data_IF_230978556237
#
_entry.id   IF_230978556237
#
_cell.length_a   1.000
_cell.length_b   1.000
_cell.length_c   1.000
_cell.angle_alpha   90.00
_cell.angle_beta   90.00
_cell.angle_gamma   90.00
#
_symmetry.space_group_name_H-M   'P 1'
#
loop_
_entity.id
_entity.type
_entity.pdbx_description
1 polymer ?
#
# COMPACT_ATOMS: atom_id res chain seq x y z
N UNK A 1 -38.89 1.82 8.11
CA UNK A 1 -38.19 2.53 8.63
C UNK A 1 -37.38 3.51 7.77
N UNK A 2 -37.69 4.18 8.14
CA UNK A 2 -37.51 5.44 7.43
C UNK A 2 -36.55 6.29 7.27
N UNK A 3 -36.01 6.23 5.37
CA UNK A 3 -34.92 6.70 4.98
C UNK A 3 -34.74 8.49 5.78
N UNK A 4 -34.03 8.57 6.36
CA UNK A 4 -33.31 9.56 6.75
C UNK A 4 -32.44 10.14 5.79
N UNK A 5 -32.94 11.31 5.23
CA UNK A 5 -32.14 12.33 4.15
C UNK A 5 -31.53 13.04 4.53
N UNK A 6 -30.22 13.35 4.98
CA UNK A 6 -29.91 14.27 5.20
C UNK A 6 -28.77 15.38 4.11
N UNK A 7 -29.21 16.32 4.39
CA UNK A 7 -28.69 17.21 3.07
C UNK A 7 -27.50 17.78 3.65
N UNK A 8 -26.30 17.02 3.38
CA UNK A 8 -24.94 17.83 3.26
C UNK A 8 -24.22 16.55 2.13
N UNK A 9 -24.05 17.84 0.72
CA UNK A 9 -23.79 17.22 -0.84
C UNK A 9 -24.21 15.98 -0.70
N UNK A 10 -23.07 15.05 -1.69
CA UNK A 10 -23.47 13.36 -2.13
C UNK A 10 -23.04 12.89 -1.06
N UNK A 11 -23.42 12.69 0.18
CA UNK A 11 -22.80 11.46 0.78
C UNK A 11 -23.24 10.25 0.95
N UNK A 12 -22.35 8.98 0.47
CA UNK A 12 -22.75 7.46 0.33
C UNK A 12 -22.19 7.47 1.57
N UNK A 13 -24.01 6.67 2.55
CA UNK A 13 -23.57 5.91 3.92
C UNK A 13 -22.79 4.44 3.62
N UNK A 14 -21.55 4.37 3.99
CA UNK A 14 -20.97 3.00 4.15
C UNK A 14 -20.99 2.05 4.83
N UNK A 15 -21.37 1.32 4.73
CA UNK A 15 -21.22 -0.21 6.16
C UNK A 15 -20.26 -0.48 6.51
N UNK A 16 -19.64 -0.27 7.76
CA UNK A 16 -18.75 0.22 8.44
C UNK A 16 -17.39 -1.45 8.34
N UNK A 17 -19.05 -2.36 8.75
CA UNK A 17 -17.97 -3.59 8.99
C UNK A 17 -17.49 -4.56 7.26
N UNK A 18 -18.11 -3.82 6.06
CA UNK A 18 -17.37 -3.86 4.97
C UNK A 18 -16.05 -2.55 4.57
N UNK A 19 -16.60 -2.04 4.97
CA UNK A 19 -15.02 -1.13 5.34
C UNK A 19 -13.86 -1.52 6.12
N UNK A 20 -14.02 -1.82 7.20
CA UNK A 20 -13.07 -2.07 7.65
C UNK A 20 -12.11 -3.50 7.23
N UNK A 21 -13.35 -4.70 6.63
CA UNK A 21 -12.58 -5.77 6.27
C UNK A 21 -11.78 -5.29 5.07
N UNK A 22 -12.25 -4.57 3.90
CA UNK A 22 -11.53 -4.16 2.57
C UNK A 22 -10.30 -3.63 2.96
N UNK A 23 -10.96 -2.88 3.83
CA UNK A 23 -8.82 -1.41 4.28
C UNK A 23 -8.41 -2.30 5.04
N UNK A 24 -8.26 -3.95 5.89
CA UNK A 24 -7.88 -4.64 5.90
C UNK A 24 -6.80 -5.52 5.30
N UNK A 25 -7.22 -5.73 4.24
CA UNK A 25 -7.30 -6.80 3.39
C UNK A 25 -5.98 -5.80 2.32
N UNK A 26 -6.75 -4.73 1.94
CA UNK A 26 -5.50 -3.77 1.24
C UNK A 26 -4.34 -3.39 1.55
N UNK A 27 -4.20 -3.01 3.27
CA UNK A 27 -3.43 -3.07 3.96
C UNK A 27 -2.35 -4.17 4.03
N UNK A 28 -2.90 -5.13 4.64
CA UNK A 28 -2.33 -6.33 4.69
C UNK A 28 -1.40 -6.85 3.15
N UNK A 29 -2.38 -6.68 1.94
CA UNK A 29 -1.96 -7.16 1.03
C UNK A 29 -0.55 -6.16 0.37
N UNK A 30 -1.15 -4.75 0.69
CA UNK A 30 0.13 -4.04 0.51
C UNK A 30 1.48 -4.11 1.09
N UNK A 31 1.75 -4.33 2.53
CA UNK A 31 2.51 -4.62 3.63
C UNK A 31 3.14 -6.43 2.89
N UNK A 32 2.58 -7.31 2.46
CA UNK A 32 2.99 -8.59 2.43
C UNK A 32 3.95 -8.41 0.56
N UNK A 33 3.30 -7.42 -0.04
CA UNK A 33 3.90 -7.30 -1.55
C UNK A 33 4.76 -6.72 -1.70
N UNK A 34 5.04 -5.16 -1.23
CA UNK A 34 5.46 -3.78 -1.13
C UNK A 34 6.74 -3.89 -0.16
N UNK A 35 6.40 -4.77 1.25
CA UNK A 35 7.70 -4.65 1.99
C UNK A 35 7.98 -5.87 2.77
N UNK A 36 7.61 -6.33 3.16
CA UNK A 36 7.43 -7.97 3.82
C UNK A 36 8.44 -9.03 3.31
N UNK A 37 7.77 -9.44 2.41
CA UNK A 37 8.79 -10.01 1.32
C UNK A 37 9.45 -9.97 0.40
N UNK A 38 10.94 -10.55 0.36
CA UNK A 38 12.00 -10.12 -0.64
C UNK A 38 11.14 -10.79 -2.18
N UNK A 39 11.54 -10.39 -3.18
CA UNK A 39 11.99 -10.80 -4.48
C UNK A 39 12.29 -12.31 -4.37
N UNK A 40 11.75 -13.46 -5.27
CA UNK A 40 12.60 -14.13 -5.14
C UNK A 40 13.35 -14.62 -6.48
N UNK A 41 14.14 -13.16 -7.45
CA UNK A 41 14.45 -13.18 -8.47
C UNK A 41 16.27 -12.46 -7.48
N UNK A 42 16.11 -11.59 -7.21
CA UNK A 42 16.93 -11.17 -6.17
C UNK A 42 17.16 -11.38 -4.78
N UNK A 43 16.42 -11.25 -4.17
CA UNK A 43 16.51 -11.73 -2.55
C UNK A 43 16.25 -10.33 -1.85
N UNK A 44 15.57 -9.29 -2.80
CA UNK A 44 15.78 -8.04 -2.00
C UNK A 44 14.69 -7.34 -2.26
N UNK A 45 14.61 -7.04 -0.50
CA UNK A 45 13.21 -5.81 -0.20
C UNK A 45 13.23 -4.52 -1.04
N UNK A 46 12.16 -4.04 -1.46
CA UNK A 46 11.75 -2.86 -2.07
C UNK A 46 12.89 -1.79 -2.02
N UNK A 47 12.73 -1.90 -0.61
CA UNK A 47 13.88 -0.73 0.29
C UNK A 47 15.08 -0.70 -0.90
N UNK A 48 15.92 -2.09 -0.57
CA UNK A 48 17.20 -2.26 -1.23
C UNK A 48 17.52 -1.86 -2.46
N UNK A 49 16.25 -2.28 -3.43
CA UNK A 49 16.63 -2.12 -5.09
C UNK A 49 16.80 -0.83 -5.20
N UNK A 50 15.62 0.26 -4.26
CA UNK A 50 16.32 1.88 -4.63
C UNK A 50 17.11 2.00 -4.40
N UNK A 51 17.34 1.97 -3.37
CA UNK A 51 18.97 2.50 -2.25
C UNK A 51 20.18 1.92 -3.86
N UNK A 52 19.83 1.07 -3.53
CA UNK A 52 21.08 0.53 -5.02
C UNK A 52 20.88 1.38 -6.31
N UNK A 53 19.82 1.29 -6.76
CA UNK A 53 19.61 1.88 -7.81
C UNK A 53 20.01 3.17 -7.53
N UNK A 54 19.57 4.15 -6.81
CA UNK A 54 20.26 5.73 -6.52
C UNK A 54 21.87 5.93 -6.05
N UNK A 55 22.26 4.84 -5.31
CA UNK A 55 23.64 4.99 -5.48
C UNK A 55 24.20 4.68 -6.77
N UNK A 56 23.78 4.09 -7.35
CA UNK A 56 23.91 3.57 -8.96
C UNK A 56 23.57 4.82 -10.00
N UNK A 57 22.95 5.66 -9.69
CA UNK A 57 22.37 6.51 -10.61
C UNK A 57 23.15 7.91 -9.85
N UNK A 58 23.50 7.92 -8.94
CA UNK A 58 24.80 9.00 -8.04
C UNK A 58 26.08 8.91 -8.44
N UNK A 59 26.62 7.88 -9.00
CA UNK A 59 28.06 7.15 -9.41
C UNK A 59 28.93 6.72 -8.24
N UNK A 60 28.41 6.17 -7.08
CA UNK A 60 28.64 5.75 -6.30
C UNK A 60 28.97 3.70 -6.07
N UNK A 61 30.17 3.79 -7.33
CA UNK A 61 30.64 2.35 -7.58
C UNK A 61 31.98 2.66 -7.26
N UNK A 62 31.94 1.16 -6.45
CA UNK A 62 33.25 0.32 -5.42
C UNK A 62 34.47 0.97 -7.02
N UNK A 63 35.42 1.98 -6.44
CA UNK A 63 36.45 1.81 -7.47
C UNK A 63 37.47 0.59 -7.62
#
# INVERSE_FOLDING_TARGET
MADQQWSHGNIHPVQIDKEMKNAYIDYAMSVIVMRALPDVRDGLKPVHRRILYAMHETGMTPN
#
